data_IF_779649174270
#
_entry.id   IF_779649174270
#
_cell.length_a   1.000
_cell.length_b   1.000
_cell.length_c   1.000
_cell.angle_alpha   90.00
_cell.angle_beta   90.00
_cell.angle_gamma   90.00
#
_symmetry.space_group_name_H-M   'P 1'
#
loop_
_entity.id
_entity.type
_entity.pdbx_description
1 polymer ?
#
# COMPACT_ATOMS: atom_id res chain seq x y z
N UNK A 1 -9.10 6.47 14.41
CA UNK A 1 -7.61 6.61 13.96
C UNK A 1 -7.06 7.79 12.27
N UNK A 2 -6.08 8.00 12.79
CA UNK A 2 -5.78 9.41 12.16
C UNK A 2 -5.09 8.77 11.10
N UNK A 3 -5.04 9.50 10.07
CA UNK A 3 -4.54 9.33 8.21
C UNK A 3 -3.37 10.51 8.52
N UNK A 4 -2.23 10.51 7.44
CA UNK A 4 -1.26 11.42 7.85
C UNK A 4 -2.00 12.88 7.22
N UNK A 5 -3.17 13.03 6.34
CA UNK A 5 -3.38 13.85 5.49
C UNK A 5 -4.43 14.67 7.27
N UNK A 6 -4.62 14.05 8.24
CA UNK A 6 -6.05 14.83 9.19
C UNK A 6 -4.40 15.53 10.76
N UNK A 7 -3.42 14.45 10.61
CA UNK A 7 -2.69 15.35 11.75
C UNK A 7 -2.53 16.42 11.10
N UNK A 8 -2.52 17.32 11.92
CA UNK A 8 -2.37 19.20 11.92
C UNK A 8 -0.95 19.21 11.44
N UNK A 9 -0.84 20.40 10.78
CA UNK A 9 0.21 21.36 10.69
C UNK A 9 1.37 21.26 11.41
N UNK A 10 0.89 22.04 12.71
CA UNK A 10 2.18 22.23 13.86
C UNK A 10 2.49 20.74 14.41
N UNK A 11 1.66 19.95 14.24
CA UNK A 11 2.31 18.53 14.63
C UNK A 11 3.41 17.83 13.73
N UNK A 12 3.11 18.55 12.71
CA UNK A 12 4.00 18.10 11.19
C UNK A 12 5.43 19.02 11.04
N UNK A 13 5.77 20.27 11.84
CA UNK A 13 6.24 21.43 11.60
C UNK A 13 7.80 21.23 11.71
N UNK A 14 8.37 20.06 12.88
CA UNK A 14 9.49 19.51 13.13
C UNK A 14 9.39 18.70 12.25
N UNK A 15 9.31 17.83 11.86
CA UNK A 15 9.65 16.79 10.58
C UNK A 15 9.79 17.38 9.52
N UNK A 16 9.13 18.56 9.13
CA UNK A 16 8.79 19.32 7.79
C UNK A 16 9.98 19.99 7.79
N UNK A 17 10.73 20.40 9.19
CA UNK A 17 11.56 21.54 9.70
C UNK A 17 13.23 21.39 9.74
N UNK A 18 13.20 19.63 10.04
CA UNK A 18 14.16 18.54 10.00
C UNK A 18 14.59 18.03 8.17
N UNK A 19 13.30 17.78 7.57
CA UNK A 19 13.62 17.26 6.53
C UNK A 19 14.14 18.27 5.27
N UNK A 20 13.63 19.60 5.65
CA UNK A 20 14.13 20.88 4.92
C UNK A 20 15.53 21.43 5.15
N UNK A 21 15.86 21.12 5.94
CA UNK A 21 16.99 21.56 6.39
C UNK A 21 18.09 20.31 6.21
N UNK A 22 18.03 19.33 6.88
CA UNK A 22 18.84 18.13 6.51
C UNK A 22 19.37 17.86 5.04
N UNK A 23 18.10 17.64 4.24
CA UNK A 23 17.90 17.43 2.49
C UNK A 23 18.03 19.00 1.45
N UNK A 24 18.50 20.44 2.00
CA UNK A 24 18.14 21.11 1.89
C UNK A 24 16.93 21.08 0.86
N UNK A 25 15.96 21.17 1.04
CA UNK A 25 14.56 21.37 0.27
C UNK A 25 13.78 22.25 0.21
N UNK A 26 13.82 23.27 -0.83
CA UNK A 26 12.82 24.04 -1.05
C UNK A 26 11.56 23.38 -1.51
N UNK A 27 10.69 23.65 -0.52
CA UNK A 27 8.98 23.19 -0.35
C UNK A 27 8.20 24.18 -0.89
N UNK A 28 8.56 25.57 -1.84
CA UNK A 28 8.15 26.17 -3.08
C UNK A 28 7.50 26.01 -3.64
N UNK A 29 8.53 25.00 -4.13
CA UNK A 29 8.37 24.04 -5.20
C UNK A 29 7.23 22.90 -5.01
N UNK A 30 5.57 23.09 -5.58
CA UNK A 30 4.59 22.63 -5.75
C UNK A 30 4.86 20.98 -6.04
N UNK A 31 5.26 20.61 -7.12
CA UNK A 31 6.11 19.04 -7.28
C UNK A 31 6.66 18.59 -6.37
N UNK A 32 7.54 19.05 -5.79
CA UNK A 32 8.88 18.78 -5.22
C UNK A 32 7.62 18.64 -3.80
N UNK A 33 7.16 19.86 -2.92
CA UNK A 33 6.51 19.69 -2.07
C UNK A 33 5.52 18.27 -1.72
N UNK A 34 4.57 18.37 -2.93
CA UNK A 34 4.00 16.99 -3.27
C UNK A 34 3.83 15.70 -3.46
N UNK A 35 5.73 15.47 -3.64
CA UNK A 35 6.70 14.60 -4.06
C UNK A 35 6.98 13.98 -2.48
N UNK A 36 7.66 15.06 -1.60
CA UNK A 36 7.63 14.79 -0.03
C UNK A 36 6.37 14.38 0.56
N UNK A 37 5.34 15.03 0.59
CA UNK A 37 4.10 14.62 1.42
C UNK A 37 3.59 13.71 0.99
N UNK A 38 3.85 13.14 -0.14
CA UNK A 38 3.28 11.81 -0.50
C UNK A 38 4.43 10.38 -0.16
N UNK A 39 5.88 10.82 0.02
CA UNK A 39 6.29 9.93 1.26
C UNK A 39 6.09 9.94 2.57
N UNK A 40 5.94 11.31 3.22
CA UNK A 40 5.88 11.33 4.33
C UNK A 40 4.36 10.26 4.43
N UNK A 41 3.22 10.63 3.62
CA UNK A 41 2.18 9.45 4.00
C UNK A 41 2.31 7.94 3.53
N UNK A 42 3.56 7.63 2.88
CA UNK A 42 4.04 6.16 2.37
C UNK A 42 4.33 5.51 3.72
N UNK A 43 5.58 6.87 4.26
CA UNK A 43 6.68 5.96 5.52
C UNK A 43 5.50 5.85 6.84
N UNK A 44 4.28 7.06 7.18
CA UNK A 44 3.27 7.05 7.96
C UNK A 44 2.44 5.67 7.82
N UNK A 45 2.65 4.96 6.44
CA UNK A 45 1.44 3.99 6.18
C UNK A 45 2.10 2.82 6.40
N UNK A 46 3.23 2.85 5.90
CA UNK A 46 4.21 1.72 6.34
C UNK A 46 4.63 1.33 8.28
N UNK A 47 4.77 2.16 8.86
CA UNK A 47 4.80 2.55 10.42
C UNK A 47 3.58 1.74 10.74
N UNK A 48 2.39 1.96 10.69
CA UNK A 48 1.46 1.51 11.01
C UNK A 48 1.22 -0.07 10.88
N UNK A 49 1.72 -0.08 9.43
CA UNK A 49 1.23 -1.43 8.84
C UNK A 49 2.81 -2.51 10.07
N UNK A 50 3.67 -1.97 10.42
CA UNK A 50 4.85 -2.83 11.23
C UNK A 50 4.04 -2.83 12.69
N UNK A 51 3.37 -1.38 12.76
CA UNK A 51 2.77 -1.62 14.48
C UNK A 51 1.22 -2.74 14.50
N UNK A 52 0.64 -2.60 13.16
CA UNK A 52 -0.35 -3.75 13.27
C UNK A 52 0.08 -5.24 13.22
N UNK A 53 1.33 -5.46 12.52
CA UNK A 53 1.78 -7.06 12.32
C UNK A 53 2.17 -7.38 13.56
N UNK A 54 2.89 -6.32 14.11
CA UNK A 54 3.07 -6.61 15.97
C UNK A 54 2.30 -6.83 16.61
N UNK A 55 1.04 -5.75 16.46
CA UNK A 55 -0.23 -6.56 17.69
C UNK A 55 -0.62 -7.92 17.04
N UNK A 56 -0.68 -8.37 15.56
CA UNK A 56 -1.23 -9.77 15.74
C UNK A 56 -0.74 -10.47 16.13
N UNK A 57 0.86 -10.36 16.23
CA UNK A 57 1.85 -11.60 16.88
C UNK A 57 1.26 -11.32 18.46
N UNK A 58 0.77 -10.87 18.90
CA UNK A 58 0.99 -10.67 20.81
C UNK A 58 -0.60 -11.81 21.06
N UNK A 59 -1.37 -12.10 19.59
CA UNK A 59 -2.57 -13.24 19.65
C UNK A 59 -3.73 -12.53 20.51
N UNK A 60 -3.22 -11.52 21.71
CA UNK A 60 -4.44 -10.87 22.69
C UNK A 60 -4.29 -9.88 22.75
N UNK A 61 -5.30 -9.18 23.53
CA UNK A 61 -5.71 -7.84 23.18
C UNK A 61 -5.03 -7.04 24.68
N UNK A 62 -4.82 -7.72 25.26
CA UNK A 62 -4.48 -7.08 26.70
C UNK A 62 -2.62 -7.89 27.12
N UNK A 63 -2.42 -8.59 26.29
CA UNK A 63 -0.95 -9.21 25.80
C UNK A 63 -0.60 -8.18 25.16
N UNK A 64 -1.20 -7.40 23.88
CA UNK A 64 -0.41 -6.56 23.33
C UNK A 64 -0.43 -4.72 23.75
N UNK A 65 -1.67 -4.96 24.96
CA UNK A 65 -1.58 -3.48 25.52
C UNK A 65 -0.23 -3.94 26.74
N UNK A 66 0.07 -4.82 27.40
CA UNK A 66 1.05 -5.26 28.49
C UNK A 66 2.85 -5.14 27.54
N UNK A 67 2.47 -5.48 26.46
CA UNK A 67 4.18 -5.38 26.15
C UNK A 67 4.03 -4.66 24.76
N UNK A 68 4.01 -2.84 24.53
CA UNK A 68 3.99 -2.30 23.75
C UNK A 68 5.41 -2.25 23.37
N UNK A 69 5.45 -1.62 21.70
CA UNK A 69 7.40 -1.61 20.82
C UNK A 69 7.72 -0.73 21.80
N UNK A 70 8.67 -0.75 21.63
CA UNK A 70 10.13 0.01 22.44
C UNK A 70 9.75 1.22 21.49
N UNK A 71 9.67 0.94 20.07
CA UNK A 71 9.40 2.71 19.39
C UNK A 71 7.87 3.48 20.04
N UNK A 72 7.32 3.02 20.61
CA UNK A 72 5.99 3.68 21.24
C UNK A 72 6.07 3.78 22.65
N UNK A 73 7.16 3.38 23.17
CA UNK A 73 7.52 3.68 24.64
C UNK A 73 7.68 5.20 24.57
N UNK A 74 9.05 5.39 23.83
CA UNK A 74 9.39 6.53 23.40
C UNK A 74 8.56 7.26 22.80
N UNK A 75 7.65 7.14 22.17
CA UNK A 75 6.90 8.15 21.86
C UNK A 75 5.32 8.61 21.85
N UNK A 76 5.36 7.65 22.83
CA UNK A 76 3.82 8.13 24.18
C UNK A 76 2.85 6.47 23.65
N UNK A 77 3.20 5.97 24.94
CA UNK A 77 2.07 4.74 25.44
C UNK A 77 0.82 4.63 25.22
N UNK A 78 -0.10 5.82 25.39
CA UNK A 78 -1.07 6.45 25.20
C UNK A 78 -1.68 6.01 23.48
N UNK A 79 -0.95 6.25 22.35
CA UNK A 79 -1.07 6.18 21.36
C UNK A 79 -1.26 4.46 21.10
N UNK A 80 0.14 3.87 21.56
CA UNK A 80 -0.50 2.42 21.56
C UNK A 80 -1.46 2.28 21.93
N UNK A 81 -2.10 2.11 22.95
CA UNK A 81 -3.15 1.91 23.70
C UNK A 81 -4.42 2.25 22.85
N UNK A 82 -4.85 3.36 21.74
CA UNK A 82 -5.47 3.51 20.78
C UNK A 82 -5.50 3.03 19.87
N UNK A 83 -4.17 2.98 19.46
CA UNK A 83 -3.94 1.61 18.20
C UNK A 83 -4.32 -0.02 18.61
N UNK A 84 -4.12 -0.05 19.71
CA UNK A 84 -4.33 -1.67 19.90
C UNK A 84 -6.05 -1.81 20.34
N UNK A 85 -6.67 -0.55 20.65
CA UNK A 85 -8.25 -0.43 19.93
C UNK A 85 -8.59 -0.31 19.15
N UNK A 86 -8.16 0.14 18.20
CA UNK A 86 -8.61 0.25 16.99
C UNK A 86 -8.62 -1.01 16.13
N UNK A 87 -7.53 -1.79 15.95
CA UNK A 87 -6.90 -2.68 16.14
C UNK A 87 -7.85 -4.19 16.44
N UNK A 88 -8.39 -3.98 17.72
CA UNK A 88 -9.23 -4.89 18.32
C UNK A 88 -10.44 -4.73 18.02
N UNK A 89 -11.06 -3.62 17.43
CA UNK A 89 -12.68 -2.52 16.62
C UNK A 89 -12.88 -4.04 15.76
N UNK A 90 -14.58 -3.87 16.04
CA UNK A 90 -15.33 -4.96 15.14
C UNK A 90 -15.54 -4.63 13.70
N UNK A 91 -14.96 -3.19 13.25
CA UNK A 91 -15.13 -2.23 12.23
C UNK A 91 -13.56 -3.13 11.35
N UNK A 92 -12.69 -2.67 12.17
CA UNK A 92 -11.01 -2.79 12.16
C UNK A 92 -10.68 -4.40 11.52
N UNK A 93 -11.23 -5.67 12.32
CA UNK A 93 -11.43 -7.23 11.96
C UNK A 93 -12.21 -7.26 10.85
N UNK A 94 -13.59 -6.97 10.82
CA UNK A 94 -14.19 -7.19 9.68
C UNK A 94 -13.42 -6.80 8.31
N UNK A 95 -13.27 -5.20 7.97
CA UNK A 95 -12.15 -5.12 6.94
C UNK A 95 -10.86 -5.90 6.42
N UNK A 96 -10.57 -6.06 7.97
CA UNK A 96 -9.02 -7.08 7.71
C UNK A 96 -9.41 -8.61 6.89
N UNK A 97 -10.62 -8.96 7.54
CA UNK A 97 -11.18 -10.36 7.35
C UNK A 97 -11.11 -10.07 6.01
N UNK A 98 -12.05 -9.47 5.50
CA UNK A 98 -12.84 -8.92 3.85
C UNK A 98 -11.61 -8.72 2.93
N UNK A 99 -10.66 -8.39 3.24
CA UNK A 99 -9.49 -8.12 2.67
C UNK A 99 -8.63 -9.20 2.31
N UNK A 100 -8.45 -10.07 3.93
CA UNK A 100 -7.62 -11.31 3.28
C UNK A 100 -8.57 -12.04 2.49
N UNK A 101 -9.88 -12.33 2.33
CA UNK A 101 -10.50 -13.41 1.64
C UNK A 101 -10.83 -12.64 0.02
N UNK A 102 -10.75 -11.41 -0.05
CA UNK A 102 -10.53 -11.22 -1.59
C UNK A 102 -9.16 -11.30 -2.00
N UNK A 103 -8.27 -11.07 -1.26
CA UNK A 103 -6.88 -11.69 -1.58
C UNK A 103 -6.55 -12.96 -1.69
N UNK A 104 -7.11 -13.76 -1.09
CA UNK A 104 -7.21 -15.39 -1.73
C UNK A 104 -8.52 -15.44 -2.53
N UNK A 105 -9.31 -14.99 -3.08
CA UNK A 105 -9.82 -14.93 -4.00
C UNK A 105 -9.52 -14.52 -5.22
N UNK A 106 -8.21 -13.77 -5.65
CA UNK A 106 -7.41 -13.60 -6.80
C UNK A 106 -6.94 -14.37 -7.20
N UNK A 107 -7.20 -14.83 -8.38
CA UNK A 107 -6.81 -16.21 -9.20
C UNK A 107 -5.60 -15.91 -9.95
N UNK A 108 -5.35 -14.60 -10.25
CA UNK A 108 -3.84 -14.17 -11.35
C UNK A 108 -3.34 -12.66 -11.21
N UNK A 109 -2.64 -12.73 -11.02
CA UNK A 109 -1.96 -11.38 -11.27
C UNK A 109 -1.56 -11.12 -12.66
N UNK A 110 -1.93 -9.41 -12.54
CA UNK A 110 -1.75 -8.49 -13.83
C UNK A 110 -0.24 -8.03 -13.73
N UNK A 111 0.09 -8.07 -15.11
CA UNK A 111 1.52 -7.98 -14.81
C UNK A 111 2.03 -6.68 -15.87
N UNK A 112 1.17 -5.82 -16.48
CA UNK A 112 1.40 -4.59 -17.14
C UNK A 112 1.65 -3.58 -16.36
N UNK A 113 1.65 -2.84 -14.62
CA UNK A 113 1.63 -2.78 -14.01
C UNK A 113 0.31 -1.52 -13.96
N UNK A 114 0.49 -0.34 -13.97
CA UNK A 114 -0.23 0.30 -14.38
C UNK A 114 -0.89 0.99 -15.16
N UNK A 115 -0.27 0.26 -16.43
CA UNK A 115 -0.92 0.49 -17.72
C UNK A 115 -2.52 -0.01 -18.05
N UNK A 116 -2.78 1.12 -18.71
CA UNK A 116 -4.63 0.76 -18.80
C UNK A 116 -4.75 -0.07 -19.94
N UNK A 117 -5.84 -1.40 -19.87
CA UNK A 117 -6.05 -2.05 -21.35
C UNK A 117 -5.88 -1.06 -23.11
N UNK A 118 -6.80 -0.33 -22.40
CA UNK A 118 -6.90 0.60 -23.93
C UNK A 118 -5.24 1.09 -24.58
N UNK A 119 -4.33 1.88 -23.66
CA UNK A 119 -3.31 1.92 -23.96
C UNK A 119 -2.03 1.01 -24.67
N UNK A 120 -1.90 -0.14 -24.07
CA UNK A 120 -2.07 -1.55 -24.40
C UNK A 120 -2.36 -1.84 -25.78
N UNK A 121 -3.56 -2.09 -26.15
CA UNK A 121 -4.30 -2.47 -27.33
C UNK A 121 -3.83 -0.79 -28.58
N UNK A 122 -3.51 0.08 -28.02
CA UNK A 122 -3.57 0.98 -28.92
C UNK A 122 -1.44 0.50 -29.10
N UNK A 123 -0.88 0.83 -28.44
CA UNK A 123 0.57 0.36 -28.65
C UNK A 123 0.60 -1.10 -29.43
N UNK A 124 -0.29 -1.69 -29.21
CA UNK A 124 0.03 -3.41 -29.89
C UNK A 124 -0.51 -3.56 -31.73
N UNK A 125 -1.40 -2.38 -31.90
CA UNK A 125 -2.27 -1.93 -32.78
C UNK A 125 -0.99 -1.16 -34.07
N UNK A 126 -0.57 -0.44 -33.32
CA UNK A 126 0.61 0.14 -33.67
C UNK A 126 1.70 -0.36 -34.12
N UNK A 127 1.99 -1.33 -33.35
CA UNK A 127 2.99 -2.79 -33.03
C UNK A 127 2.69 -3.60 -34.38
N UNK A 128 1.93 -3.18 -35.42
CA UNK A 128 1.19 -4.53 -35.58
C UNK A 128 0.47 -5.66 -35.63
N UNK A 129 -0.28 -5.49 -34.50
CA UNK A 129 -1.13 -6.77 -33.73
C UNK A 129 -1.80 -6.61 -34.82
N UNK A 130 -2.73 -7.61 -35.25
CA UNK A 130 -3.97 -7.88 -36.47
C UNK A 130 -5.09 -7.64 -35.17
N UNK A 131 -5.09 -8.50 -34.26
CA UNK A 131 -6.16 -8.57 -33.00
C UNK A 131 -5.45 -8.37 -32.14
N UNK A 132 -5.53 -6.98 -31.51
CA UNK A 132 -4.52 -6.23 -30.01
C UNK A 132 -5.55 -6.37 -29.36
N UNK A 133 -6.75 -6.43 -29.76
CA UNK A 133 -7.60 -6.69 -28.60
C UNK A 133 -8.10 -7.94 -28.04
N UNK A 134 -7.45 -9.00 -28.49
CA UNK A 134 -7.32 -10.45 -28.32
C UNK A 134 -6.09 -10.73 -27.33
N UNK A 135 -4.53 -10.28 -28.55
CA UNK A 135 -3.29 -10.92 -27.84
C UNK A 135 -2.98 -9.74 -26.46
N UNK A 136 -3.84 -8.92 -25.99
CA UNK A 136 -3.75 -8.11 -24.70
C UNK A 136 -3.81 -8.72 -23.16
N UNK A 137 -5.08 -10.09 -23.35
CA UNK A 137 -5.23 -10.23 -22.14
C UNK A 137 -3.69 -11.55 -21.76
N UNK A 138 -3.42 -12.03 -22.95
CA UNK A 138 -2.01 -12.94 -22.95
C UNK A 138 -0.62 -11.76 -22.27
N UNK A 139 -0.54 -11.03 -22.79
CA UNK A 139 0.21 -9.63 -22.74
C UNK A 139 0.17 -9.47 -21.02
N UNK A 140 -0.78 -9.36 -20.77
CA UNK A 140 -1.46 -8.63 -19.27
C UNK A 140 -1.23 -9.83 -18.64
N UNK A 141 -1.23 -10.96 -18.46
CA UNK A 141 -1.12 -12.30 -17.43
C UNK A 141 0.04 -13.18 -17.70
N UNK A 142 -0.04 -13.61 -19.01
CA UNK A 142 1.62 -14.52 -19.42
C UNK A 142 3.15 -13.90 -18.89
N UNK A 143 3.42 -15.03 -18.62
CA UNK A 143 4.69 -14.38 -18.20
C UNK A 143 5.96 -13.98 -19.21
N UNK A 144 7.25 -13.76 -19.42
CA UNK A 144 8.40 -13.73 -20.02
C UNK A 144 8.29 -14.41 -21.04
N UNK A 145 8.45 -14.92 -22.51
CA UNK A 145 7.98 -15.23 -23.51
C UNK A 145 6.85 -16.60 -23.88
N UNK A 146 5.75 -15.72 -23.20
CA UNK A 146 4.62 -16.01 -23.43
C UNK A 146 4.15 -17.32 -22.18
N UNK A 147 4.99 -17.85 -21.43
CA UNK A 147 4.97 -18.58 -20.60
C UNK A 147 4.14 -18.13 -19.46
N UNK A 148 3.00 -19.25 -19.37
CA UNK A 148 1.84 -19.06 -18.25
C UNK A 148 2.35 -19.11 -16.76
N UNK A 149 2.40 -18.51 -16.28
CA UNK A 149 2.34 -18.71 -14.48
C UNK A 149 1.39 -19.28 -13.43
N UNK A 150 0.01 -18.60 -14.08
CA UNK A 150 -0.94 -19.12 -13.20
C UNK A 150 -2.17 -20.36 -14.84
N UNK A 151 -2.43 -21.46 -14.60
CA UNK A 151 -2.99 -22.30 -15.46
C UNK A 151 -4.40 -21.53 -15.64
N UNK A 152 -5.14 -21.10 -14.41
CA UNK A 152 -6.16 -20.70 -14.63
C UNK A 152 -6.72 -19.83 -15.08
N UNK A 153 -5.42 -18.91 -15.56
CA UNK A 153 -5.64 -17.07 -16.58
C UNK A 153 -5.21 -18.16 -17.71
N UNK A 154 -4.39 -19.27 -18.22
CA UNK A 154 -4.48 -19.84 -18.91
C UNK A 154 -5.51 -20.56 -19.86
N UNK A 155 -6.40 -20.90 -19.23
CA UNK A 155 -7.42 -21.45 -19.48
C UNK A 155 -8.45 -20.91 -19.74
N UNK A 156 -8.51 -19.48 -19.61
CA UNK A 156 -9.25 -18.72 -19.53
C UNK A 156 -9.02 -18.06 -21.23
N UNK A 157 -8.31 -17.71 -21.38
CA UNK A 157 -7.26 -17.45 -22.62
C UNK A 157 -7.78 -18.57 -24.39
N UNK A 158 -7.82 -19.68 -23.98
CA UNK A 158 -7.87 -20.42 -24.65
C UNK A 158 -9.40 -20.62 -24.56
#
# INVERSE_FOLDING_TARGET
MSYWRTISQSEKKDLIDDTTTNFEIDLKDSRLANYINKLYNGRYREFKAKLSAYYKVRKTHENALANPPIEMLDRGVDQWVELCNHFNSNKFKKASLANILNQLKKKYNHRTGSRPFSYIVEEMAKDGSKFPEFDIFEFAYAGKNKCWTYNVAKAQHV
#
